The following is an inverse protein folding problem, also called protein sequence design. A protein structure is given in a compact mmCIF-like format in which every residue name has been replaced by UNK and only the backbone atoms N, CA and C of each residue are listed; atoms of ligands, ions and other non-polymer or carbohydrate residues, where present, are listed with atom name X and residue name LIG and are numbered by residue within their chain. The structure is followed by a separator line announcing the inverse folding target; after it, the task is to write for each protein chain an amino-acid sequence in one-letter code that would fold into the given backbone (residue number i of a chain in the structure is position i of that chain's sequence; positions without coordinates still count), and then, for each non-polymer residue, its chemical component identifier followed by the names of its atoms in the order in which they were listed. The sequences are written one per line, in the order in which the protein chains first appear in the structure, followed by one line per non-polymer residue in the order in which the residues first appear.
data_IF_115734995397
#
_entry.id   IF_115734995397
#
_cell.length_a   1.000
_cell.length_b   1.000
_cell.length_c   1.000
_cell.angle_alpha   90.00
_cell.angle_beta   90.00
_cell.angle_gamma   90.00
#
_symmetry.space_group_name_H-M   'P 1'
#
loop_
_entity.id
_entity.type
_entity.pdbx_description
1 polymer ?
#
# COMPACT_ATOMS: atom_id res chain seq x y z
N UNK A 1 -2.77 -60.59 -16.87
CA UNK A 1 -2.71 -59.52 -17.87
C UNK A 1 -3.29 -58.50 -17.07
N UNK A 2 -2.87 -57.53 -15.72
CA UNK A 2 -3.06 -56.69 -15.03
C UNK A 2 -2.73 -55.74 -15.64
N UNK A 3 -3.68 -54.58 -16.94
CA UNK A 3 -3.70 -54.12 -17.70
C UNK A 3 -3.23 -52.50 -16.61
N UNK A 4 -2.11 -51.86 -16.85
CA UNK A 4 -1.89 -50.60 -16.57
C UNK A 4 -3.11 -49.70 -16.19
N UNK A 5 -3.30 -49.41 -15.24
CA UNK A 5 -4.59 -48.07 -15.97
C UNK A 5 -4.20 -47.00 -15.36
N UNK A 6 -4.13 -46.64 -17.04
CA UNK A 6 -4.07 -45.58 -17.10
C UNK A 6 -4.84 -44.21 -16.88
N UNK A 7 -5.09 -43.43 -16.42
CA UNK A 7 -5.86 -42.27 -15.67
C UNK A 7 -5.40 -40.97 -16.18
N UNK A 8 -6.62 -40.01 -16.91
CA UNK A 8 -6.12 -38.77 -17.01
C UNK A 8 -5.41 -37.91 -16.36
N UNK A 9 -4.87 -36.94 -16.89
CA UNK A 9 -3.87 -36.10 -15.80
C UNK A 9 -4.58 -35.26 -14.87
N UNK A 10 -5.74 -34.74 -15.02
CA UNK A 10 -6.91 -34.41 -14.17
C UNK A 10 -7.30 -35.40 -13.36
N UNK A 11 -7.49 -36.64 -13.72
CA UNK A 11 -7.81 -37.06 -12.66
C UNK A 11 -6.41 -38.11 -11.48
N UNK A 12 -5.44 -38.03 -12.08
CA UNK A 12 -4.01 -38.36 -11.01
C UNK A 12 -3.84 -37.00 -10.38
N UNK A 13 -4.10 -35.32 -11.05
CA UNK A 13 -3.91 -34.67 -10.23
C UNK A 13 -5.19 -34.24 -8.65
N UNK A 14 -6.08 -34.84 -9.06
CA UNK A 14 -7.04 -34.67 -8.09
C UNK A 14 -7.01 -35.86 -7.33
N UNK A 15 -6.55 -36.84 -7.16
CA UNK A 15 -5.71 -37.72 -6.39
C UNK A 15 -4.67 -37.80 -5.64
N UNK A 16 -3.85 -36.94 -5.81
CA UNK A 16 -2.55 -36.05 -5.27
C UNK A 16 -2.98 -35.05 -4.54
N UNK A 17 -3.67 -34.50 -5.10
CA UNK A 17 -4.03 -33.42 -3.79
C UNK A 17 -5.43 -33.51 -2.64
N UNK A 18 -6.21 -34.60 -2.99
CA UNK A 18 -7.14 -35.48 -2.14
C UNK A 18 -5.55 -36.25 -1.19
N UNK A 19 -5.01 -36.84 -1.44
CA UNK A 19 -4.00 -36.72 -0.52
C UNK A 19 -3.24 -36.38 0.63
N UNK A 20 -2.69 -35.50 -0.10
CA UNK A 20 -2.02 -34.60 0.81
C UNK A 20 -2.75 -33.02 1.92
N UNK A 21 -2.10 -32.90 3.00
CA UNK A 21 -2.42 -32.05 3.78
C UNK A 21 -1.62 -30.86 4.04
N UNK A 22 -1.65 -29.85 3.58
CA UNK A 22 -1.25 -28.51 4.35
C UNK A 22 -0.49 -28.66 5.57
N UNK A 23 0.62 -28.35 5.16
CA UNK A 23 1.28 -28.16 6.82
C UNK A 23 1.30 -27.24 7.56
N UNK A 24 1.62 -27.26 8.75
CA UNK A 24 1.53 -26.31 9.74
C UNK A 24 1.97 -25.47 10.07
N UNK A 25 1.17 -24.28 9.95
CA UNK A 25 1.70 -23.01 9.78
C UNK A 25 2.88 -22.48 10.81
N UNK A 26 4.22 -21.21 10.10
CA UNK A 26 4.78 -21.00 11.07
C UNK A 26 5.02 -19.50 10.82
N UNK A 27 5.72 -18.77 11.74
CA UNK A 27 5.54 -17.75 12.11
C UNK A 27 6.76 -17.04 11.52
N UNK A 28 6.81 -16.47 10.50
CA UNK A 28 8.43 -15.58 10.24
C UNK A 28 8.13 -14.83 10.14
N UNK A 29 9.35 -13.56 10.03
CA UNK A 29 9.53 -12.44 10.17
C UNK A 29 9.33 -11.55 8.35
N UNK A 30 8.62 -10.49 8.30
CA UNK A 30 8.56 -9.61 7.31
C UNK A 30 9.12 -10.35 6.14
N UNK A 31 10.72 -10.11 6.68
CA UNK A 31 11.65 -9.92 5.95
C UNK A 31 11.69 -11.70 5.20
N UNK A 32 11.76 -12.51 5.91
CA UNK A 32 11.83 -13.81 5.64
C UNK A 32 10.28 -14.76 5.08
N UNK A 33 9.10 -13.37 4.87
CA UNK A 33 8.15 -13.66 4.14
C UNK A 33 7.96 -13.68 3.20
N UNK A 34 9.05 -13.24 1.75
CA UNK A 34 9.16 -13.03 0.58
C UNK A 34 9.07 -15.03 0.33
N UNK A 35 8.32 -14.82 -1.07
CA UNK A 35 8.11 -15.87 -1.93
C UNK A 35 7.27 -16.77 -0.85
N UNK A 36 6.64 -16.81 0.36
CA UNK A 36 5.87 -17.64 1.03
C UNK A 36 3.87 -17.21 0.75
N UNK A 37 3.42 -18.30 1.36
CA UNK A 37 2.28 -18.18 1.41
C UNK A 37 1.70 -17.76 2.34
N UNK A 38 0.84 -16.90 2.23
CA UNK A 38 -0.52 -16.41 3.95
C UNK A 38 -1.08 -17.55 4.46
N UNK A 39 -0.82 -17.67 6.06
CA UNK A 39 -1.73 -18.90 6.15
C UNK A 39 -3.28 -18.53 7.04
N UNK A 40 -3.17 -17.27 7.15
CA UNK A 40 -4.48 -16.76 7.62
C UNK A 40 -4.74 -15.35 6.62
N UNK A 41 -6.17 -15.16 7.02
CA UNK A 41 -6.58 -13.72 6.53
C UNK A 41 -6.15 -12.33 7.41
N UNK A 42 -5.57 -11.63 7.20
CA UNK A 42 -5.34 -10.21 7.11
C UNK A 42 -6.04 -8.98 7.03
N UNK A 43 -6.45 -8.26 7.87
CA UNK A 43 -7.08 -6.48 7.56
C UNK A 43 -6.53 -5.68 8.00
N UNK A 44 -6.33 -4.81 7.10
CA UNK A 44 -5.64 -3.16 7.74
C UNK A 44 -6.10 -2.80 8.96
N UNK A 45 -5.23 -2.15 9.47
CA UNK A 45 -5.72 -1.69 11.03
C UNK A 45 -5.17 -0.16 10.93
N UNK A 46 -4.46 0.17 10.16
CA UNK A 46 -3.96 1.49 9.81
C UNK A 46 -4.85 2.25 8.84
N UNK A 47 -5.58 2.89 8.35
CA UNK A 47 -6.11 3.73 7.46
C UNK A 47 -4.76 4.54 6.48
N UNK A 48 -4.55 4.06 5.06
CA UNK A 48 -3.46 4.80 4.00
C UNK A 48 -4.75 5.60 3.06
N UNK A 49 -4.25 6.76 3.52
CA UNK A 49 -3.30 7.63 4.36
C UNK A 49 -3.54 7.79 5.60
N UNK A 50 -2.75 7.73 6.92
CA UNK A 50 -3.50 7.78 7.91
C UNK A 50 -4.20 8.87 8.26
N UNK A 51 -4.05 10.15 7.77
CA UNK A 51 -4.84 11.31 8.34
C UNK A 51 -5.48 12.47 6.57
N UNK A 52 -5.96 13.08 6.74
CA UNK A 52 -6.16 13.67 5.67
C UNK A 52 -5.15 14.77 5.24
N UNK A 53 -4.76 14.54 3.63
CA UNK A 53 -3.22 15.43 3.21
C UNK A 53 -3.62 15.82 2.31
N UNK A 54 -2.49 16.84 1.73
CA UNK A 54 -2.65 17.47 0.94
C UNK A 54 -1.87 16.48 -0.77
N UNK A 55 -2.54 16.18 -1.57
CA UNK A 55 -2.10 15.32 -3.25
C UNK A 55 -1.46 16.33 -3.35
N UNK A 56 -0.81 17.78 -3.52
CA UNK A 56 -0.54 18.93 -4.53
C UNK A 56 0.40 19.75 -3.24
N UNK A 57 1.50 20.48 -3.94
CA UNK A 57 2.30 21.47 -3.06
C UNK A 57 1.29 23.06 -3.20
N UNK A 58 0.86 23.31 -2.65
CA UNK A 58 0.17 24.75 -2.82
C UNK A 58 -0.08 24.95 -1.01
N UNK A 59 -1.43 25.89 -1.25
CA UNK A 59 -1.97 26.31 -0.22
C UNK A 59 -3.46 25.86 0.27
N UNK A 60 -3.00 25.68 1.79
CA UNK A 60 -4.01 25.00 2.02
C UNK A 60 -5.45 26.46 2.02
N UNK A 61 -6.50 26.22 1.68
CA UNK A 61 -7.40 26.78 2.21
C UNK A 61 -9.02 26.37 2.30
N UNK A 62 -9.77 27.63 3.24
CA UNK A 62 -11.34 27.31 3.03
C UNK A 62 -12.11 27.65 1.80
N UNK A 63 -12.18 26.69 0.87
CA UNK A 63 -12.80 26.92 -0.72
C UNK A 63 -13.84 27.97 -0.51
N UNK A 64 -14.86 28.16 0.16
CA UNK A 64 -15.85 29.35 0.41
C UNK A 64 -15.69 30.54 0.29
N UNK A 65 -13.77 30.83 0.88
CA UNK A 65 -13.45 32.43 1.14
C UNK A 65 -11.94 32.56 0.08
N UNK A 66 -12.26 31.57 -0.86
CA UNK A 66 -10.76 31.62 -1.55
C UNK A 66 -10.87 31.28 -3.26
N UNK A 67 -11.88 32.13 -3.73
CA UNK A 67 -12.18 32.14 -5.23
C UNK A 67 -11.49 33.27 -5.58
N UNK A 68 -11.54 32.83 -7.53
CA UNK A 68 -10.68 33.83 -8.03
C UNK A 68 -10.35 35.55 -7.36
N UNK A 69 -9.48 35.68 -7.93
CA UNK A 69 -8.46 36.64 -7.20
C UNK A 69 -8.77 37.10 -5.92
N UNK A 70 -8.87 36.44 -4.85
CA UNK A 70 -9.21 36.16 -3.43
C UNK A 70 -7.86 36.43 -2.79
N UNK A 71 -7.03 37.05 -2.04
CA UNK A 71 -5.77 37.99 -1.61
C UNK A 71 -5.85 37.24 -0.13
N UNK A 72 -5.71 35.96 0.21
CA UNK A 72 -5.36 35.57 1.65
C UNK A 72 -3.84 35.54 2.14
N UNK A 73 -3.86 36.23 3.73
CA UNK A 73 -2.88 36.48 4.43
C UNK A 73 -2.25 34.76 4.33
N UNK A 74 -0.69 34.44 3.88
CA UNK A 74 -0.36 33.77 4.59
C UNK A 74 0.53 33.66 6.29
N UNK A 75 0.00 32.77 6.42
CA UNK A 75 -0.05 32.42 8.23
C UNK A 75 1.18 31.54 8.98
N UNK A 76 1.35 30.72 8.06
CA UNK A 76 2.04 29.41 8.25
C UNK A 76 2.57 28.65 6.94
N UNK A 77 3.45 27.74 7.85
CA UNK A 77 3.64 26.35 6.30
C UNK A 77 3.64 25.19 6.77
N UNK A 78 2.98 24.08 6.61
CA UNK A 78 2.99 22.92 7.06
C UNK A 78 3.56 21.54 5.80
N UNK A 79 4.77 21.67 6.39
CA UNK A 79 5.73 20.41 5.51
C UNK A 79 5.38 19.12 5.72
N UNK A 80 5.65 18.22 4.89
CA UNK A 80 5.45 16.58 5.09
C UNK A 80 5.80 16.04 6.39
N UNK A 81 5.22 15.40 6.61
CA UNK A 81 5.61 14.47 8.10
C UNK A 81 4.71 15.27 9.20
N UNK A 82 5.46 15.49 10.38
CA UNK A 82 4.30 15.52 11.46
C UNK A 82 4.08 17.09 11.35
N UNK A 83 2.38 16.92 11.78
CA UNK A 83 1.59 17.83 11.78
C UNK A 83 2.06 19.07 12.90
N UNK A 84 2.26 20.65 12.41
CA UNK A 84 2.31 21.50 13.50
C UNK A 84 1.07 22.34 14.44
N UNK A 85 -0.01 21.20 13.53
CA UNK A 85 -1.43 21.75 14.51
C UNK A 85 -1.90 22.86 14.27
N UNK A 86 -1.54 23.49 13.31
CA UNK A 86 -2.23 25.01 12.79
C UNK A 86 -3.29 25.06 11.99
N UNK A 87 -3.97 26.01 12.05
CA UNK A 87 -5.35 26.20 12.12
C UNK A 87 -5.52 27.20 11.50
N UNK A 88 -6.75 27.23 10.39
CA UNK A 88 -7.44 28.42 9.62
C UNK A 88 -8.45 28.86 9.56
N UNK A 89 -8.51 30.23 9.07
CA UNK A 89 -9.78 30.92 9.17
C UNK A 89 -9.95 31.69 7.87
N UNK A 90 -11.12 32.58 7.96
CA UNK A 90 -11.62 33.16 6.75
C UNK A 90 -10.66 34.22 6.24
N UNK A 91 -9.75 34.20 4.86
CA UNK A 91 -9.10 35.25 4.82
C UNK A 91 -7.38 34.92 5.40
N UNK A 92 -7.65 33.96 5.55
CA UNK A 92 -6.26 33.22 5.65
C UNK A 92 -5.68 31.81 4.88
N UNK A 93 -4.55 31.47 4.78
CA UNK A 93 -3.93 30.21 3.92
C UNK A 93 -2.19 29.80 4.74
N UNK A 94 -2.52 28.91 4.12
CA UNK A 94 -1.60 27.98 4.87
C UNK A 94 -0.54 27.64 3.98
N UNK A 95 0.96 27.99 3.71
CA UNK A 95 1.27 26.86 2.88
C UNK A 95 1.39 25.57 2.93
N UNK A 96 1.25 24.44 1.88
CA UNK A 96 1.36 23.24 2.48
C UNK A 96 1.87 22.16 1.26
N UNK A 97 2.63 21.04 1.73
CA UNK A 97 3.43 20.35 0.48
C UNK A 97 3.13 18.98 0.34
N UNK A 98 2.84 18.42 -0.36
CA UNK A 98 2.70 17.22 -0.77
C UNK A 98 2.79 16.21 0.38
N UNK A 99 1.70 14.92 0.38
CA UNK A 99 1.78 14.27 1.72
C UNK A 99 1.28 15.20 2.78
N UNK A 100 1.48 16.57 3.31
CA UNK A 100 1.31 17.04 4.54
C UNK A 100 0.29 17.10 4.72
N UNK A 101 -0.10 16.81 6.62
CA UNK A 101 -1.12 16.88 7.31
C UNK A 101 -1.88 17.98 7.18
N UNK A 102 -3.69 18.36 6.72
CA UNK A 102 -4.33 18.81 6.19
C UNK A 102 -4.47 19.97 7.89
N UNK A 103 -4.27 21.42 7.89
CA UNK A 103 -4.62 22.22 8.75
C UNK A 103 -6.09 22.05 9.31
N UNK A 104 -6.46 22.61 10.78
CA UNK A 104 -7.62 22.03 11.24
C UNK A 104 -8.40 23.63 10.48
N UNK A 105 -9.55 23.07 9.49
CA UNK A 105 -10.44 24.07 9.04
C UNK A 105 -10.12 24.27 7.74
N UNK A 106 -9.13 23.64 7.33
CA UNK A 106 -9.21 24.11 5.95
C UNK A 106 -9.70 22.76 5.22
N UNK A 107 -10.53 23.31 4.50
CA UNK A 107 -11.30 22.32 3.49
C UNK A 107 -10.87 21.68 1.64
N UNK A 108 -9.89 22.25 1.41
CA UNK A 108 -8.94 22.41 -0.10
C UNK A 108 -8.04 22.67 0.03
N UNK A 109 -7.37 22.40 -1.12
CA UNK A 109 -5.73 23.03 -1.74
C UNK A 109 -5.75 23.80 -2.96
N UNK A 110 -5.32 24.69 -2.98
CA UNK A 110 -5.30 25.23 -4.05
C UNK A 110 -3.55 25.05 -5.06
N UNK A 111 -3.45 24.74 -5.98
CA UNK A 111 -2.02 24.33 -6.36
C UNK A 111 -1.28 25.60 -6.88
N UNK A 112 0.05 25.79 -5.97
CA UNK A 112 1.35 26.38 -6.26
C UNK A 112 1.27 27.00 -7.36
N UNK A 113 0.49 26.36 -8.89
CA UNK A 113 0.70 26.94 -10.35
C UNK A 113 -0.83 27.70 -10.28
N UNK A 114 -1.35 27.61 -9.49
CA UNK A 114 -2.83 28.39 -9.76
C UNK A 114 -2.66 29.69 -8.67
N UNK A 115 -1.55 30.36 -8.05
CA UNK A 115 -1.25 30.75 -7.09
C UNK A 115 -0.05 32.42 -7.44
N UNK A 116 -0.02 33.32 -6.95
CA UNK A 116 0.92 34.62 -7.00
C UNK A 116 0.98 34.72 -5.52
N UNK A 117 2.32 34.59 -5.58
CA UNK A 117 2.88 35.09 -4.15
C UNK A 117 3.20 36.54 -4.21
N UNK A 118 2.47 37.18 -3.17
CA UNK A 118 2.70 38.40 -3.07
C UNK A 118 3.31 39.09 -1.62
N UNK A 119 5.00 38.64 -0.77
CA UNK A 119 5.09 38.47 0.82
C UNK A 119 4.58 37.79 1.36
N UNK A 120 3.76 38.10 2.01
CA UNK A 120 2.87 37.96 3.17
C UNK A 120 1.77 37.24 2.77
N UNK A 121 1.18 37.22 1.27
CA UNK A 121 -0.09 37.06 0.97
C UNK A 121 -0.12 36.56 -0.12
N UNK A 122 -1.12 35.49 -0.77
CA UNK A 122 -1.13 34.95 -1.97
C UNK A 122 -2.07 35.12 -2.70
N UNK A 123 -2.30 35.57 -3.90
CA UNK A 123 -3.13 35.93 -4.72
C UNK A 123 -3.52 34.82 -5.23
N UNK A 124 -4.87 34.32 -4.81
CA UNK A 124 -5.41 33.19 -5.83
C UNK A 124 -5.96 33.37 -7.31
N UNK A 125 -5.55 32.48 -8.17
CA UNK A 125 -5.79 32.76 -9.89
C UNK A 125 -6.75 31.02 -10.48
N UNK A 126 -6.95 30.40 -9.96
CA UNK A 126 -7.89 29.37 -9.74
C UNK A 126 -9.05 29.90 -9.99
N UNK A 127 -9.57 29.16 -10.98
CA UNK A 127 -11.46 29.78 -11.45
C UNK A 127 -12.56 29.61 -10.22
N UNK A 128 -12.31 28.24 -10.30
CA UNK A 128 -13.65 27.38 -9.29
C UNK A 128 -12.37 26.79 -8.27
N UNK A 129 -12.75 26.49 -7.26
CA UNK A 129 -12.31 26.06 -6.16
C UNK A 129 -13.39 25.14 -4.99
N UNK A 130 -13.52 24.05 -4.99
CA UNK A 130 -14.87 23.33 -4.31
C UNK A 130 -13.78 22.55 -3.19
N UNK A 131 -14.73 22.14 -2.44
CA UNK A 131 -14.18 21.23 -0.89
C UNK A 131 -13.79 20.12 -0.72
N UNK A 132 -12.96 19.39 -1.05
CA UNK A 132 -11.78 18.44 -1.47
C UNK A 132 -10.89 18.34 -2.25
N UNK A 133 -11.09 19.93 -2.93
CA UNK A 133 -10.00 19.83 -4.59
C UNK A 133 -8.61 19.53 -3.47
N UNK A 134 -7.62 18.24 -4.00
CA UNK A 134 -6.59 17.98 -3.79
C UNK A 134 -6.52 18.14 -2.20
N UNK A 135 -7.61 17.22 -1.47
CA UNK A 135 -7.24 16.65 -0.35
C UNK A 135 -7.65 15.27 0.06
N UNK A 136 -6.50 14.49 -0.37
CA UNK A 136 -6.77 13.08 0.08
C UNK A 136 -7.13 12.53 1.28
N UNK A 137 -7.88 11.95 1.79
CA UNK A 137 -9.36 11.46 2.80
C UNK A 137 -8.34 10.30 3.62
N UNK A 138 -8.26 10.35 4.25
CA UNK A 138 -7.78 9.31 5.35
C UNK A 138 -8.60 7.80 5.37
N UNK A 139 -7.64 6.82 4.40
CA UNK A 139 -8.23 5.71 4.25
C UNK A 139 -8.80 5.42 2.63
N UNK A 140 -8.51 7.10 2.00
CA UNK A 140 -8.94 6.53 0.68
C UNK A 140 -8.09 5.22 -0.23
N UNK A 141 -6.51 5.02 -0.26
CA UNK A 141 -6.24 4.41 -0.32
C UNK A 141 -6.83 2.77 -0.02
N UNK A 142 -6.73 2.81 1.19
CA UNK A 142 -6.62 1.61 2.39
C UNK A 142 -7.56 1.90 3.43
N UNK A 143 -8.78 1.60 3.78
CA UNK A 143 -9.89 1.46 4.63
C UNK A 143 -9.38 0.75 5.94
N UNK A 144 -9.83 1.06 7.13
CA UNK A 144 -9.67 -0.02 8.26
C UNK A 144 -10.43 -0.76 7.85
N UNK A 145 -10.35 -2.66 8.16
CA UNK A 145 -11.55 -3.29 8.18
C UNK A 145 -11.12 -3.89 6.86
N UNK A 146 -10.37 -3.20 5.71
CA UNK A 146 -10.38 -3.56 4.15
C UNK A 146 -9.55 -5.36 4.63
N UNK A 147 -9.72 -5.94 3.55
CA UNK A 147 -9.01 -7.27 3.67
C UNK A 147 -7.79 -7.20 3.05
N UNK A 148 -6.64 -7.34 3.41
CA UNK A 148 -4.94 -7.06 2.64
C UNK A 148 -4.22 -8.42 2.51
N UNK A 149 -4.96 -9.62 3.04
CA UNK A 149 -4.22 -10.94 2.55
C UNK A 149 -5.86 -11.73 2.78
N UNK A 150 -5.89 -12.86 1.75
CA UNK A 150 -6.29 -14.33 2.35
C UNK A 150 -5.46 -15.14 2.20
N UNK A 151 -5.71 -15.88 2.83
CA UNK A 151 -5.13 -17.47 3.15
C UNK A 151 -4.97 -17.83 1.90
N UNK A 152 -3.76 -18.69 1.77
CA UNK A 152 -3.03 -19.01 0.80
C UNK A 152 -2.49 -17.69 -0.51
N UNK A 153 -2.89 -16.71 -0.14
CA UNK A 153 -2.17 -15.84 -1.05
C UNK A 153 -0.80 -15.66 -1.03
N UNK A 154 0.08 -15.38 -1.83
CA UNK A 154 1.32 -15.54 -2.07
C UNK A 154 1.77 -14.26 -2.09
N UNK A 155 2.94 -14.27 -0.77
CA UNK A 155 3.44 -12.73 -0.81
C UNK A 155 4.48 -12.42 -1.26
N UNK A 156 4.24 -11.61 -2.38
CA UNK A 156 4.87 -11.01 -3.28
C UNK A 156 5.35 -9.77 -2.46
N UNK A 157 6.60 -8.55 -3.31
CA UNK A 157 7.25 -7.58 -2.91
C UNK A 157 6.40 -6.78 -2.00
N UNK A 158 5.35 -6.11 -3.06
CA UNK A 158 4.52 -5.03 -2.83
C UNK A 158 3.29 -5.45 -1.53
N UNK A 159 3.32 -6.39 -1.89
CA UNK A 159 2.09 -7.06 -0.40
C UNK A 159 3.19 -7.36 0.97
N UNK A 160 4.27 -7.19 0.43
CA UNK A 160 5.32 -7.44 1.83
C UNK A 160 4.95 -5.82 2.50
N UNK A 161 5.02 -4.86 1.41
CA UNK A 161 5.79 -3.39 1.61
C UNK A 161 4.37 -2.51 2.30
N UNK A 162 3.06 -3.62 1.56
CA UNK A 162 1.87 -2.77 2.42
C UNK A 162 1.61 -3.27 3.89
N UNK A 163 2.13 -4.64 4.22
CA UNK A 163 1.64 -5.24 6.00
C UNK A 163 3.14 -4.48 6.51
N UNK A 164 4.32 -4.29 6.21
CA UNK A 164 4.57 -3.59 6.67
C UNK A 164 4.19 -1.99 7.01
N UNK A 165 3.47 -1.08 6.37
CA UNK A 165 2.96 0.19 6.13
C UNK A 165 1.95 0.35 7.46
N UNK A 166 1.52 -1.30 7.18
CA UNK A 166 0.67 -1.54 8.54
C UNK A 166 0.89 -2.08 9.87
N UNK A 167 2.45 -1.47 9.95
CA UNK A 167 3.27 -1.68 11.40
C UNK A 167 3.51 -3.15 11.58
N UNK A 168 3.12 -4.27 10.81
CA UNK A 168 3.24 -5.80 11.19
C UNK A 168 4.88 -5.97 11.14
N UNK A 169 5.64 -6.87 11.92
CA UNK A 169 6.69 -7.13 11.88
C UNK A 169 6.92 -8.53 11.40
N UNK A 170 5.54 -9.12 11.38
CA UNK A 170 5.51 -11.19 11.68
C UNK A 170 4.27 -11.14 10.79
N UNK A 171 4.51 -12.31 9.77
CA UNK A 171 3.31 -13.01 9.71
C UNK A 171 3.46 -14.71 9.57
N UNK A 172 2.19 -15.19 9.47
CA UNK A 172 2.03 -16.86 9.49
C UNK A 172 2.12 -17.29 8.59
N UNK A 173 2.82 -17.85 8.12
CA UNK A 173 2.94 -18.23 6.58
C UNK A 173 2.94 -20.44 6.41
N UNK A 174 2.56 -20.83 5.04
CA UNK A 174 2.79 -21.89 5.18
C UNK A 174 4.01 -22.58 5.60
N UNK A 175 4.08 -23.76 6.15
CA UNK A 175 5.47 -24.35 6.48
C UNK A 175 5.93 -24.64 4.72
N UNK A 176 7.53 -24.55 4.48
CA UNK A 176 8.34 -25.21 3.26
C UNK A 176 8.32 -26.61 3.11
N UNK A 177 7.58 -27.08 2.23
CA UNK A 177 7.76 -28.70 2.37
C UNK A 177 9.14 -29.03 2.26
N UNK A 178 9.88 -30.30 3.05
CA UNK A 178 11.28 -31.00 2.31
C UNK A 178 10.57 -31.94 1.43
N UNK A 179 11.84 -31.63 0.00
CA UNK A 179 11.61 -32.07 -0.78
C UNK A 179 12.87 -32.96 -1.28
N UNK A 180 12.92 -34.39 -1.25
CA UNK A 180 14.01 -35.02 -1.37
C UNK A 180 14.34 -35.27 -2.77
N UNK A 181 15.15 -35.34 -3.77
CA UNK A 181 15.29 -35.55 -5.26
C UNK A 181 16.17 -36.46 -5.49
N UNK A 182 15.78 -37.61 -5.93
CA UNK A 182 16.58 -38.77 -6.34
C UNK A 182 16.68 -38.94 -8.00
N UNK A 183 17.82 -38.88 -8.35
CA UNK A 183 17.70 -39.15 -10.11
C UNK A 183 18.20 -40.72 -10.12
N UNK A 184 18.10 -41.79 -11.25
CA UNK A 184 18.75 -42.58 -11.15
C UNK A 184 18.48 -43.27 -12.70
N UNK A 185 19.65 -43.55 -13.27
CA UNK A 185 20.43 -44.40 -14.43
C UNK A 185 21.18 -44.55 -14.68
N UNK A 186 21.78 -45.20 -15.31
CA UNK A 186 23.19 -45.67 -15.90
C UNK A 186 24.03 -44.73 -16.72
N UNK A 187 23.20 -44.30 -17.53
CA UNK A 187 23.25 -43.12 -18.36
C UNK A 187 23.73 -41.83 -17.33
N UNK A 188 23.42 -41.30 -16.30
CA UNK A 188 23.57 -40.64 -15.62
C UNK A 188 24.94 -40.06 -15.27
N UNK A 189 25.59 -38.96 -15.44
CA UNK A 189 26.98 -38.42 -15.11
C UNK A 189 26.84 -37.03 -14.78
N UNK A 190 27.30 -36.55 -13.47
CA UNK A 190 27.23 -35.47 -12.73
C UNK A 190 27.92 -34.64 -13.34
N UNK A 191 27.32 -33.37 -13.19
CA UNK A 191 27.89 -32.36 -13.58
C UNK A 191 29.42 -31.92 -13.49
N UNK A 192 29.95 -31.58 -15.31
CA UNK A 192 31.50 -31.85 -15.51
C UNK A 192 31.98 -33.04 -15.65
N UNK A 193 31.86 -33.96 -16.07
CA UNK A 193 32.18 -35.45 -16.31
C UNK A 193 31.38 -35.59 -17.90
N UNK A 194 32.38 -35.97 -18.39
CA UNK A 194 32.14 -36.92 -19.78
C UNK A 194 30.76 -37.47 -19.96
N UNK A 195 29.75 -37.00 -20.89
CA UNK A 195 28.69 -38.29 -20.94
C UNK A 195 29.08 -39.35 -21.66
N UNK A 196 28.41 -40.56 -21.59
CA UNK A 196 28.16 -41.64 -21.82
C UNK A 196 27.07 -41.99 -23.03
#
# INVERSE_FOLDING_TARGET
MNGLLVISEEKAREKIISAVAPLPATEVSLADALDRFAANDRFATIPLPPFDNSAMDGYAVIANSAGKNARLKVVGEQPAGVSKNLSLSAGKTIRIFTGAPMPTGADAVVMQEETQREGDFVLIQAEQISVGDFVRKAGADLAVGQQILKRGDWLRPAMLGLLASQGIESVRVGAQPRVAIVTTGDELAPPGQQLR
#
